data_IF_073849729309
#
_entry.id   IF_073849729309
#
_cell.length_a   1.000
_cell.length_b   1.000
_cell.length_c   1.000
_cell.angle_alpha   90.00
_cell.angle_beta   90.00
_cell.angle_gamma   90.00
#
_symmetry.space_group_name_H-M   'P 1'
#
loop_
_entity.id
_entity.type
_entity.pdbx_description
1 polymer ?
#
# COMPACT_ATOMS: atom_id res chain seq x y z
N UNK A 1 -49.64 3.96 -5.54
CA UNK A 1 -49.53 2.56 -4.51
C UNK A 1 -48.57 2.87 -3.88
N UNK A 2 -48.61 3.51 -2.73
CA UNK A 2 -47.51 3.74 -1.86
C UNK A 2 -47.69 2.74 -0.67
N UNK A 3 -46.16 2.46 0.04
CA UNK A 3 -46.16 2.27 1.25
C UNK A 3 -44.79 2.27 1.59
N UNK A 4 -44.21 3.34 1.92
CA UNK A 4 -42.97 3.62 2.54
C UNK A 4 -42.94 2.60 4.03
N UNK A 5 -42.31 2.22 4.69
CA UNK A 5 -41.94 1.23 5.73
C UNK A 5 -40.48 1.53 6.46
N UNK A 6 -40.33 2.50 7.03
CA UNK A 6 -39.21 2.65 8.03
C UNK A 6 -39.03 2.15 9.46
N UNK A 7 -38.47 0.99 9.72
CA UNK A 7 -38.01 0.66 10.73
C UNK A 7 -36.75 0.92 11.49
N UNK A 8 -36.56 2.06 12.47
CA UNK A 8 -35.39 2.20 13.39
C UNK A 8 -35.55 1.40 14.64
N UNK A 9 -34.82 0.80 14.58
CA UNK A 9 -34.35 0.28 16.43
C UNK A 9 -33.29 0.79 16.92
N UNK A 10 -32.74 1.18 17.99
CA UNK A 10 -31.71 2.20 18.53
C UNK A 10 -31.02 1.44 19.81
N UNK A 11 -29.96 1.61 20.40
CA UNK A 11 -29.65 1.57 21.80
C UNK A 11 -29.09 -0.19 22.44
N UNK A 12 -28.58 -0.37 23.03
CA UNK A 12 -26.98 0.89 24.04
C UNK A 12 -26.34 -0.12 25.07
N UNK A 13 -25.32 -0.16 25.60
CA UNK A 13 -24.89 -1.02 26.75
C UNK A 13 -23.90 -2.17 26.49
N UNK A 14 -22.83 -2.37 26.97
CA UNK A 14 -22.87 -2.15 28.73
C UNK A 14 -21.30 -2.00 28.90
N UNK A 15 -20.91 -0.90 29.97
CA UNK A 15 -19.96 -0.57 30.79
C UNK A 15 -18.91 -1.84 31.45
N UNK A 16 -17.83 -1.90 31.47
CA UNK A 16 -16.66 -2.26 32.26
C UNK A 16 -16.11 -1.51 32.46
N UNK A 17 -15.96 -0.62 33.27
CA UNK A 17 -14.81 -0.73 33.97
C UNK A 17 -14.27 -1.65 35.42
N UNK A 18 -13.74 -2.30 34.89
CA UNK A 18 -12.97 -3.45 36.12
C UNK A 18 -12.05 -2.65 37.24
N UNK A 19 -11.94 -2.30 37.81
CA UNK A 19 -11.21 -1.69 38.87
C UNK A 19 -10.38 -2.92 40.19
N UNK A 20 -9.14 -2.35 40.37
CA UNK A 20 -8.49 -2.96 41.04
C UNK A 20 -7.60 -4.20 41.40
N UNK A 21 -5.81 -3.80 41.13
CA UNK A 21 -5.53 -4.18 42.61
C UNK A 21 -3.91 -4.04 42.74
N UNK A 22 -2.99 -3.50 43.57
CA UNK A 22 -1.94 -2.81 43.92
C UNK A 22 -0.69 -3.98 44.42
N UNK A 23 0.21 -3.96 44.09
CA UNK A 23 1.19 -4.00 44.90
C UNK A 23 2.19 -4.85 44.31
N UNK A 24 3.54 -4.54 45.06
CA UNK A 24 4.71 -4.95 43.61
C UNK A 24 5.85 -6.24 43.85
N UNK A 25 6.90 -7.00 42.80
CA UNK A 25 7.30 -7.32 42.72
C UNK A 25 8.95 -6.77 41.87
N UNK A 26 9.37 -6.43 42.56
CA UNK A 26 10.56 -5.92 42.15
C UNK A 26 11.42 -7.34 41.80
N UNK A 27 12.53 -7.46 40.57
CA UNK A 27 12.57 -8.04 40.17
C UNK A 27 12.94 -7.91 38.36
N UNK A 28 15.08 -7.29 38.59
CA UNK A 28 15.98 -7.10 37.40
C UNK A 28 15.85 -8.16 36.11
N UNK A 29 15.82 -7.18 34.70
CA UNK A 29 16.93 -7.13 34.08
C UNK A 29 16.51 -6.91 32.91
N UNK A 30 17.36 -6.50 32.11
CA UNK A 30 18.12 -5.98 30.58
C UNK A 30 17.02 -4.76 29.91
N UNK A 31 17.33 -3.95 30.30
CA UNK A 31 16.79 -2.51 29.44
C UNK A 31 17.63 -2.30 28.14
N UNK A 32 18.25 -3.28 27.12
CA UNK A 32 19.09 -3.36 26.18
C UNK A 32 18.23 -2.22 25.62
N UNK A 33 18.74 -0.92 25.19
CA UNK A 33 18.28 0.28 24.75
C UNK A 33 18.52 0.42 22.75
N UNK A 34 17.10 -0.46 22.60
CA UNK A 34 16.53 -0.86 21.15
C UNK A 34 16.99 0.89 20.81
N UNK A 35 17.68 1.16 19.87
CA UNK A 35 17.81 2.17 19.01
C UNK A 35 16.72 2.67 17.90
N UNK A 36 15.84 3.03 18.59
CA UNK A 36 14.30 3.78 18.00
C UNK A 36 14.60 4.44 16.46
N UNK A 37 15.37 3.67 15.52
CA UNK A 37 15.29 4.18 14.06
C UNK A 37 13.25 4.69 13.70
N UNK A 38 13.90 5.82 13.64
CA UNK A 38 12.12 7.21 13.34
C UNK A 38 13.23 7.03 11.69
N UNK A 39 12.33 5.88 11.04
CA UNK A 39 11.78 5.97 9.54
C UNK A 39 11.13 7.17 8.94
N UNK A 40 11.83 8.10 8.66
CA UNK A 40 11.12 9.12 8.36
C UNK A 40 11.50 9.17 6.99
N UNK A 41 10.03 8.62 6.01
CA UNK A 41 10.72 8.31 4.30
C UNK A 41 10.88 10.04 3.70
N UNK A 42 12.31 9.73 3.22
CA UNK A 42 12.98 11.20 2.66
C UNK A 42 12.55 11.32 1.76
N UNK A 43 11.25 12.07 0.91
CA UNK A 43 10.79 12.26 -0.08
C UNK A 43 11.41 12.72 -1.22
N UNK A 44 12.47 13.38 -1.20
CA UNK A 44 13.55 13.75 -2.25
C UNK A 44 13.70 12.35 -2.95
N UNK A 45 12.68 11.74 -3.86
CA UNK A 45 13.42 11.15 -5.04
C UNK A 45 13.82 12.48 -6.14
N UNK A 46 14.63 12.42 -6.01
CA UNK A 46 15.81 13.25 -6.84
C UNK A 46 16.56 12.20 -8.08
N UNK A 47 15.94 11.64 -8.75
CA UNK A 47 15.79 10.57 -9.62
C UNK A 47 17.01 11.32 -10.75
N UNK A 48 18.27 10.84 -10.63
CA UNK A 48 19.44 11.15 -11.25
C UNK A 48 18.95 10.90 -12.65
N UNK A 49 19.54 12.20 -13.47
CA UNK A 49 19.26 11.88 -14.50
C UNK A 49 19.11 11.31 -15.47
N UNK A 50 18.15 10.11 -15.29
CA UNK A 50 18.26 9.27 -16.88
C UNK A 50 17.44 10.19 -17.76
N UNK A 51 17.80 10.22 -18.80
CA UNK A 51 16.72 10.40 -20.15
C UNK A 51 15.28 9.81 -20.03
N UNK A 52 14.39 10.52 -19.56
CA UNK A 52 12.94 10.53 -18.82
C UNK A 52 12.27 9.37 -20.37
N UNK A 53 12.10 8.40 -20.16
CA UNK A 53 11.75 7.44 -21.00
C UNK A 53 10.22 8.08 -21.74
N UNK A 54 9.86 8.20 -22.76
CA UNK A 54 8.12 8.84 -23.27
C UNK A 54 6.95 8.65 -22.47
N UNK A 55 7.50 7.42 -21.24
CA UNK A 55 6.12 7.23 -20.07
C UNK A 55 7.31 7.05 -19.40
N UNK A 56 6.74 7.70 -17.85
CA UNK A 56 7.02 8.19 -16.30
C UNK A 56 5.99 7.42 -15.51
N UNK A 57 6.21 5.84 -14.94
CA UNK A 57 5.29 5.38 -13.82
C UNK A 57 6.07 5.83 -12.40
N UNK A 58 5.06 6.21 -11.84
CA UNK A 58 5.13 6.68 -10.07
C UNK A 58 4.77 5.79 -9.44
N UNK A 59 5.32 5.10 -7.95
CA UNK A 59 3.84 4.77 -7.52
C UNK A 59 3.87 4.76 -5.95
N UNK A 60 2.82 3.91 -5.34
CA UNK A 60 2.88 4.25 -3.39
C UNK A 60 2.06 2.96 -2.88
N UNK A 61 2.88 2.37 -1.91
CA UNK A 61 2.34 1.18 -1.31
C UNK A 61 1.43 1.93 -0.30
N UNK A 62 0.06 1.21 -0.69
CA UNK A 62 -1.14 1.27 0.61
C UNK A 62 -0.91 -0.06 1.73
N UNK A 63 -0.19 0.86 2.77
CA UNK A 63 -0.36 -0.29 3.79
C UNK A 63 1.33 -0.25 3.89
N UNK A 64 1.21 -1.68 5.14
CA UNK A 64 2.84 -1.84 5.32
C UNK A 64 2.46 -3.25 5.17
N UNK A 65 3.86 -3.71 3.97
CA UNK A 65 3.63 -4.89 3.47
C UNK A 65 4.20 -5.98 4.55
N UNK A 66 3.27 -7.33 4.67
CA UNK A 66 3.97 -7.97 5.77
C UNK A 66 4.25 -9.21 4.55
N UNK A 67 5.24 -9.96 5.00
CA UNK A 67 5.18 -11.24 4.48
C UNK A 67 4.13 -12.06 4.08
N UNK A 68 3.86 -12.85 3.18
CA UNK A 68 2.76 -13.77 2.87
C UNK A 68 1.71 -13.23 2.97
N UNK A 69 1.47 -11.56 3.17
CA UNK A 69 -0.61 -11.18 2.94
C UNK A 69 0.00 -10.11 1.82
N UNK A 70 -0.95 -9.80 1.12
CA UNK A 70 -1.63 -8.88 0.38
C UNK A 70 -1.19 -7.80 0.52
N UNK A 71 -0.24 -7.04 -0.42
CA UNK A 71 -0.37 -5.50 -0.32
C UNK A 71 -0.69 -5.03 -1.75
N UNK A 72 -1.67 -3.70 -1.56
CA UNK A 72 -2.13 -3.07 -2.90
C UNK A 72 -0.70 -2.00 -2.77
N UNK A 73 -0.99 -1.84 -4.44
CA UNK A 73 0.18 -0.46 -5.04
C UNK A 73 -0.62 0.07 -5.98
N UNK A 74 -0.50 1.35 -5.96
CA UNK A 74 -1.42 2.76 -6.48
C UNK A 74 -0.28 2.82 -7.41
N UNK A 75 -0.26 3.21 -8.74
CA UNK A 75 0.76 3.15 -9.79
C UNK A 75 -0.16 4.64 -10.60
N UNK A 76 0.69 5.14 -11.04
CA UNK A 76 0.31 6.43 -11.84
C UNK A 76 1.09 6.36 -12.88
N UNK A 77 0.43 6.47 -13.68
CA UNK A 77 1.58 6.73 -15.47
C UNK A 77 0.76 7.57 -16.57
N UNK A 78 1.86 8.36 -16.77
CA UNK A 78 2.28 9.54 -17.27
C UNK A 78 2.74 9.52 -18.73
N UNK A 79 2.33 9.68 -19.78
CA UNK A 79 2.53 9.88 -21.21
C UNK A 79 2.99 10.48 -22.04
N UNK A 80 4.03 11.07 -22.46
CA UNK A 80 4.41 12.38 -23.50
C UNK A 80 4.20 12.36 -24.72
N UNK A 81 3.59 10.98 -25.12
CA UNK A 81 3.79 10.93 -26.70
C UNK A 81 2.43 11.24 -27.48
N UNK A 82 1.68 11.66 -26.72
CA UNK A 82 -0.03 12.27 -27.02
C UNK A 82 -0.34 11.43 -26.85
N UNK A 83 -2.16 11.16 -27.51
CA UNK A 83 -3.15 10.66 -26.63
C UNK A 83 -3.46 9.04 -26.86
N UNK A 84 -2.51 8.46 -27.05
CA UNK A 84 -2.25 6.99 -27.05
C UNK A 84 -2.28 6.01 -26.24
N UNK A 85 -3.46 5.22 -25.95
CA UNK A 85 -3.51 4.21 -24.51
C UNK A 85 -2.16 3.35 -24.65
N UNK A 86 -1.31 3.50 -23.62
CA UNK A 86 -0.47 2.59 -22.68
C UNK A 86 -0.74 0.77 -22.39
N UNK A 87 0.03 0.43 -23.12
CA UNK A 87 0.08 -0.98 -22.70
C UNK A 87 0.90 -1.38 -21.04
N UNK A 88 0.60 -1.48 -19.86
CA UNK A 88 0.86 -2.01 -19.19
C UNK A 88 1.13 -3.35 -18.83
N UNK A 89 2.37 -3.75 -18.66
CA UNK A 89 2.46 -5.64 -17.80
C UNK A 89 3.43 -5.56 -16.51
N UNK A 90 3.01 -5.90 -15.86
CA UNK A 90 3.39 -6.35 -14.54
C UNK A 90 4.56 -8.07 -14.96
N UNK A 91 5.39 -7.12 -14.07
CA UNK A 91 6.92 -8.42 -14.14
C UNK A 91 7.52 -8.44 -12.71
N UNK A 92 7.60 -9.30 -12.00
CA UNK A 92 8.25 -9.31 -10.78
C UNK A 92 9.76 -9.65 -11.42
N UNK A 93 10.84 -8.93 -10.90
CA UNK A 93 12.34 -9.02 -11.49
C UNK A 93 13.26 -10.21 -10.44
N UNK A 94 12.50 -10.54 -9.82
CA UNK A 94 12.62 -11.44 -8.64
C UNK A 94 11.42 -12.21 -8.35
N UNK A 95 10.81 -13.27 -8.99
CA UNK A 95 10.22 -13.67 -8.94
C UNK A 95 10.32 -14.72 -7.28
N UNK A 96 11.23 -14.85 -6.34
CA UNK A 96 10.88 -15.75 -5.37
C UNK A 96 10.77 -14.47 -3.86
N UNK A 97 10.52 -13.81 -4.47
CA UNK A 97 10.31 -12.06 -3.80
C UNK A 97 8.99 -11.59 -3.67
N UNK A 98 8.61 -11.90 -4.96
CA UNK A 98 7.01 -11.17 -4.89
C UNK A 98 6.49 -12.05 -5.39
N UNK A 99 5.01 -12.30 -5.37
CA UNK A 99 4.29 -12.89 -5.96
C UNK A 99 3.14 -11.77 -6.75
N UNK A 100 1.95 -12.00 -7.65
CA UNK A 100 1.15 -11.35 -7.75
C UNK A 100 0.09 -12.09 -7.58
N UNK A 101 -1.22 -11.34 -7.37
CA UNK A 101 -2.29 -12.06 -7.00
C UNK A 101 -2.84 -12.81 -8.09
N UNK A 102 -3.40 -14.15 -7.91
CA UNK A 102 -4.20 -14.72 -9.07
C UNK A 102 -5.07 -14.39 -9.93
N UNK A 103 -6.22 -13.32 -9.62
CA UNK A 103 -7.21 -12.51 -10.15
C UNK A 103 -6.64 -11.68 -10.68
N UNK A 104 -5.26 -10.82 -11.08
CA UNK A 104 -4.94 -10.08 -11.29
C UNK A 104 -4.56 -10.28 -12.74
N UNK A 105 -5.04 -9.23 -13.98
CA UNK A 105 -3.96 -9.38 -14.81
C UNK A 105 -2.97 -9.26 -15.18
N UNK A 106 -1.94 -10.13 -16.06
CA UNK A 106 -0.80 -9.83 -16.33
C UNK A 106 -0.33 -8.82 -17.21
N UNK A 107 -1.23 -8.09 -18.01
CA UNK A 107 -1.20 -6.79 -18.80
C UNK A 107 -2.92 -5.90 -18.44
N UNK A 108 -2.60 -4.87 -18.44
CA UNK A 108 -3.79 -3.53 -18.76
C UNK A 108 -3.46 -2.69 -19.57
N UNK A 109 -4.33 -2.42 -20.83
CA UNK A 109 -5.13 -1.61 -21.72
C UNK A 109 -5.21 0.20 -21.05
N UNK A 110 -4.07 1.38 -20.71
CA UNK A 110 -4.52 2.24 -20.24
C UNK A 110 -4.82 3.55 -20.53
N UNK A 111 -5.94 4.15 -20.97
CA UNK A 111 -5.74 4.81 -21.24
C UNK A 111 -4.71 6.11 -21.11
N UNK A 112 -4.21 7.45 -22.16
CA UNK A 112 -3.87 8.39 -22.31
C UNK A 112 -3.56 8.93 -21.03
N UNK A 113 -2.60 8.91 -20.15
CA UNK A 113 -2.91 9.50 -18.65
C UNK A 113 -1.66 11.15 -19.26
N UNK A 114 -2.13 12.30 -18.62
CA UNK A 114 -1.22 13.49 -18.96
C UNK A 114 -1.10 14.01 -17.60
N UNK A 115 -0.05 15.03 -17.47
CA UNK A 115 0.77 15.60 -16.22
C UNK A 115 -0.52 16.49 -15.42
N UNK A 116 -1.85 16.86 -15.43
CA UNK A 116 -2.95 16.76 -14.87
C UNK A 116 -4.01 15.55 -14.55
N UNK A 117 -3.75 14.67 -14.92
CA UNK A 117 -4.51 14.07 -14.98
C UNK A 117 -4.17 12.11 -15.47
N UNK A 118 -3.25 12.12 -14.19
CA UNK A 118 -2.27 10.29 -14.66
C UNK A 118 -3.34 9.56 -14.79
N UNK A 119 -3.09 8.72 -14.90
CA UNK A 119 -3.35 6.98 -15.49
C UNK A 119 -3.45 6.31 -14.44
N UNK A 120 -4.49 5.91 -13.43
CA UNK A 120 -4.24 5.33 -12.29
C UNK A 120 -4.66 3.98 -12.60
N UNK A 121 -3.72 2.85 -11.82
CA UNK A 121 -4.21 1.58 -11.58
C UNK A 121 -3.77 0.72 -10.18
N UNK A 122 -3.96 0.20 -9.61
CA UNK A 122 -4.07 -0.65 -8.17
C UNK A 122 -3.44 -2.04 -8.92
N UNK A 123 -2.17 -2.59 -8.39
CA UNK A 123 -1.80 -3.52 -8.15
C UNK A 123 -1.66 -4.35 -6.96
N UNK A 124 -2.11 -5.86 -6.56
CA UNK A 124 -2.03 -6.54 -5.53
C UNK A 124 -0.74 -7.23 -5.47
N UNK A 125 0.05 -7.52 -4.85
CA UNK A 125 1.13 -7.94 -4.22
C UNK A 125 1.43 -9.00 -3.43
N UNK A 126 1.79 -10.11 -3.04
CA UNK A 126 2.19 -10.25 -2.05
C UNK A 126 3.88 -11.23 -1.83
N UNK A 127 4.35 -10.25 -0.97
CA UNK A 127 5.74 -10.17 -0.33
C UNK A 127 6.12 -11.90 0.14
N UNK A 128 7.05 -12.48 -0.56
CA UNK A 128 7.10 -13.49 -0.36
C UNK A 128 8.45 -13.73 0.94
N UNK A 129 9.16 -12.39 1.17
CA UNK A 129 10.73 -12.64 1.71
C UNK A 129 10.99 -11.08 2.38
N UNK A 130 11.27 -11.04 3.26
CA UNK A 130 11.94 -9.66 4.17
C UNK A 130 12.93 -8.56 3.09
N UNK A 131 13.05 -7.77 3.60
CA UNK A 131 14.50 -6.71 3.22
C UNK A 131 13.52 -5.49 2.06
N UNK A 132 14.62 -5.11 1.66
CA UNK A 132 14.32 -4.35 0.36
C UNK A 132 14.72 -4.66 -1.13
N UNK A 133 14.11 -4.85 -2.44
CA UNK A 133 13.83 -5.00 -3.71
C UNK A 133 14.53 -3.77 -4.21
N UNK A 134 16.14 -3.71 -4.77
CA UNK A 134 16.36 -2.31 -5.24
C UNK A 134 16.45 -2.74 -6.75
#
# INVERSE_FOLDING_TARGET
MTSSVTVAILAAGFAACGQAADQPAAEVNVTKSTPSVTFKPDNDMASSGKPSGPVSVSYRIIGKPVVGQPVAIDLRVLSTVGPQPVALRYRAHDATAIQFAESQPEAVMLAPGIESRPSAQQVTIIPMREGRLY
#
